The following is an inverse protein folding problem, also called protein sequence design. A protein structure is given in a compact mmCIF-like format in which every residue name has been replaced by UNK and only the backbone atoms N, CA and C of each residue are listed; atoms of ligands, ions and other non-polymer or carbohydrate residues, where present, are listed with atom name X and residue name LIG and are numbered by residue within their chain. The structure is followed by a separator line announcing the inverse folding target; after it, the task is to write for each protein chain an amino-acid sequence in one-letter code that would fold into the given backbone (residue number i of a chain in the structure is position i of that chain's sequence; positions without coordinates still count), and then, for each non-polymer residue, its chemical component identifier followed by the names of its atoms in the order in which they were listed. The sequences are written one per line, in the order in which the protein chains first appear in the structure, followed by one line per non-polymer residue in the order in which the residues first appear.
data_IF_666803749648
#
_entry.id   IF_666803749648
#
_cell.length_a   1.000
_cell.length_b   1.000
_cell.length_c   1.000
_cell.angle_alpha   90.00
_cell.angle_beta   90.00
_cell.angle_gamma   90.00
#
_symmetry.space_group_name_H-M   'P 1'
#
loop_
_entity.id
_entity.type
_entity.pdbx_description
1 polymer ?
#
# COMPACT_ATOMS: atom_id res chain seq x y z
N UNK A 1 -15.81 -5.72 2.76
CA UNK A 1 -14.21 -5.21 2.19
C UNK A 1 -13.32 -5.60 3.20
N UNK A 2 -11.92 -5.66 2.31
CA UNK A 2 -10.87 -5.67 3.39
C UNK A 2 -10.08 -4.37 3.16
N UNK A 3 -9.08 -4.01 4.00
CA UNK A 3 -8.68 -2.94 4.42
C UNK A 3 -7.03 -3.66 4.76
N UNK A 4 -5.98 -2.61 3.98
CA UNK A 4 -4.56 -2.89 4.54
C UNK A 4 -3.82 -1.79 4.74
N UNK A 5 -2.46 -1.59 5.59
CA UNK A 5 -1.76 -1.14 5.39
C UNK A 5 -0.66 -2.00 4.59
N UNK A 6 0.01 -1.18 3.38
CA UNK A 6 0.99 -1.35 2.28
C UNK A 6 2.26 -0.55 2.79
N UNK A 7 3.50 -1.00 3.58
CA UNK A 7 4.84 -0.64 3.46
C UNK A 7 5.45 -0.46 2.77
N UNK A 8 6.11 -0.08 2.12
CA UNK A 8 7.01 -0.03 0.57
C UNK A 8 8.68 0.69 0.67
N UNK A 9 9.77 -0.51 0.93
CA UNK A 9 10.66 0.52 0.71
C UNK A 9 11.43 0.46 -0.84
N UNK A 10 11.54 1.58 -0.74
CA UNK A 10 11.54 2.25 -2.36
C UNK A 10 12.97 2.83 -2.95
N UNK A 11 13.73 2.82 -4.08
CA UNK A 11 14.94 2.87 -4.28
C UNK A 11 14.86 4.87 -3.93
N UNK A 12 16.47 4.86 -3.60
CA UNK A 12 16.34 6.22 -3.49
C UNK A 12 16.71 6.96 -4.68
N UNK A 13 15.92 8.23 -4.56
CA UNK A 13 15.30 9.28 -4.90
C UNK A 13 14.24 8.95 -5.67
N UNK A 14 13.43 7.96 -6.09
CA UNK A 14 12.29 7.69 -6.32
C UNK A 14 11.27 7.70 -5.96
N UNK A 15 11.18 7.95 -4.21
CA UNK A 15 9.56 8.47 -3.39
C UNK A 15 8.94 8.93 -3.89
N UNK A 16 8.82 9.97 -4.85
CA UNK A 16 8.42 11.01 -5.07
C UNK A 16 7.38 10.73 -6.08
N UNK A 17 8.46 9.54 -6.92
CA UNK A 17 6.99 9.55 -8.45
C UNK A 17 6.35 8.14 -8.07
N UNK A 18 7.09 7.18 -6.66
CA UNK A 18 6.52 5.87 -6.10
C UNK A 18 5.38 6.46 -5.75
N UNK A 19 5.40 7.60 -4.67
CA UNK A 19 4.10 8.16 -4.28
C UNK A 19 3.00 8.30 -5.11
N UNK A 20 3.25 9.22 -6.37
CA UNK A 20 2.49 9.83 -7.77
C UNK A 20 1.82 8.64 -7.72
N UNK A 21 2.47 7.08 -8.74
CA UNK A 21 2.11 5.95 -9.12
C UNK A 21 1.27 5.68 -7.96
N UNK A 22 1.58 5.11 -6.90
CA UNK A 22 0.41 4.38 -5.81
C UNK A 22 -0.84 5.41 -5.81
N UNK A 23 -0.92 6.64 -5.49
CA UNK A 23 -1.93 7.80 -5.91
C UNK A 23 -3.36 6.92 -7.42
N UNK A 24 -2.40 6.76 -7.89
CA UNK A 24 -3.19 6.27 -9.34
C UNK A 24 -3.64 4.76 -9.51
N UNK A 25 -3.38 4.14 -8.35
CA UNK A 25 -3.64 3.01 -7.91
C UNK A 25 -5.31 2.94 -7.61
N UNK A 26 -6.39 2.44 -8.65
CA UNK A 26 -7.91 1.99 -7.61
C UNK A 26 -7.79 1.26 -6.15
N UNK A 27 -8.46 2.34 -5.88
CA UNK A 27 -8.66 1.25 -4.23
C UNK A 27 -7.63 2.09 -3.21
N UNK A 28 -6.73 2.71 -3.41
CA UNK A 28 -5.72 3.21 -2.76
C UNK A 28 -6.32 5.11 -1.81
N UNK A 29 -6.80 4.20 -0.90
CA UNK A 29 -7.57 5.70 0.28
C UNK A 29 -6.61 6.71 0.32
N UNK A 30 -4.90 6.37 0.71
CA UNK A 30 -4.10 6.95 0.89
C UNK A 30 -2.61 6.66 0.91
N UNK A 31 -1.75 7.44 0.58
CA UNK A 31 -0.59 7.07 0.24
C UNK A 31 0.09 8.10 0.78
N UNK A 32 1.18 8.04 1.84
CA UNK A 32 2.19 9.37 2.19
C UNK A 32 3.83 8.72 2.30
N UNK A 33 4.65 9.61 1.81
CA UNK A 33 5.69 9.16 2.46
C UNK A 33 6.24 9.23 3.72
N UNK A 34 6.71 8.88 4.43
CA UNK A 34 7.13 8.46 5.76
C UNK A 34 8.40 8.36 6.15
N UNK A 35 8.78 9.24 7.44
CA UNK A 35 10.02 9.24 7.75
C UNK A 35 9.70 8.26 8.79
N UNK A 36 11.17 6.62 8.66
CA UNK A 36 11.01 5.57 9.59
C UNK A 36 11.52 4.95 8.83
N UNK A 37 11.55 3.34 9.03
CA UNK A 37 11.89 2.11 8.65
C UNK A 37 11.36 1.67 6.89
N UNK A 38 10.67 2.50 6.52
CA UNK A 38 9.65 2.27 5.40
C UNK A 38 9.94 3.59 4.86
N UNK A 39 9.83 4.07 3.35
CA UNK A 39 9.48 5.29 2.97
C UNK A 39 8.46 6.19 2.64
N UNK A 40 7.13 4.77 2.52
CA UNK A 40 5.67 4.90 2.00
C UNK A 40 4.95 3.89 2.94
N UNK A 41 4.22 4.78 3.32
CA UNK A 41 2.92 4.32 3.92
C UNK A 41 1.61 4.05 3.00
N UNK A 42 0.53 3.34 2.69
CA UNK A 42 -0.29 3.00 1.52
C UNK A 42 -1.58 2.48 2.11
N UNK A 43 -2.74 3.30 2.63
CA UNK A 43 -3.97 2.56 3.28
C UNK A 43 -4.75 2.28 1.52
N UNK A 44 -4.82 0.63 1.74
CA UNK A 44 -5.80 0.28 0.25
C UNK A 44 -6.85 0.01 0.94
N UNK A 45 -8.23 -0.34 0.25
CA UNK A 45 -9.19 -1.12 0.40
C UNK A 45 -9.80 -1.67 -0.89
N UNK A 46 -10.09 -2.80 -0.67
CA UNK A 46 -10.62 -3.71 -2.01
C UNK A 46 -11.81 -4.76 -1.47
N UNK A 47 -12.24 -5.23 -2.60
CA UNK A 47 -13.77 -5.68 -2.02
C UNK A 47 -13.59 -7.22 -1.18
N UNK A 48 -12.61 -8.22 -1.56
CA UNK A 48 -12.25 -9.26 -0.98
C UNK A 48 -10.24 -9.02 -0.81
N UNK A 49 -10.16 -10.53 -0.71
CA UNK A 49 -8.25 -10.93 0.09
C UNK A 49 -7.75 -10.94 -1.59
N UNK A 50 -8.50 -11.54 -2.89
CA UNK A 50 -7.78 -12.18 -3.92
C UNK A 50 -7.74 -10.88 -4.83
N UNK A 51 -8.69 -9.52 -4.39
CA UNK A 51 -8.80 -8.26 -5.36
C UNK A 51 -7.51 -7.49 -4.58
N UNK A 52 -6.97 -7.76 -3.35
CA UNK A 52 -5.86 -7.27 -2.11
C UNK A 52 -4.56 -7.84 -3.03
N UNK A 53 -4.79 -8.89 -2.77
CA UNK A 53 -3.74 -9.65 -3.73
C UNK A 53 -3.12 -9.26 -5.12
N UNK A 54 -4.26 -9.24 -5.84
CA UNK A 54 -3.97 -8.51 -7.67
C UNK A 54 -3.86 -6.87 -7.07
N UNK A 55 -4.17 -6.29 -6.89
CA UNK A 55 -3.56 -4.92 -6.55
C UNK A 55 -1.98 -4.93 -6.41
N UNK A 56 -1.84 -5.88 -5.04
CA UNK A 56 -0.52 -5.54 -4.83
C UNK A 56 0.77 -6.32 -5.56
N UNK A 57 0.83 -7.62 -5.84
CA UNK A 57 1.46 -8.22 -6.83
C UNK A 57 1.27 -7.26 -8.63
N UNK A 58 0.50 -7.20 -9.01
CA UNK A 58 -0.22 -6.30 -10.32
C UNK A 58 0.55 -5.19 -10.69
N UNK A 59 -0.21 -4.16 -9.67
CA UNK A 59 -0.11 -2.69 -9.47
C UNK A 59 1.07 -2.26 -8.69
N UNK A 60 1.07 -2.56 -7.06
CA UNK A 60 2.43 -1.63 -6.88
C UNK A 60 3.72 -2.63 -6.92
N UNK A 61 3.62 -3.78 -7.11
CA UNK A 61 5.16 -4.58 -7.04
C UNK A 61 6.08 -4.07 -8.60
N UNK A 62 4.66 -3.69 -9.30
CA UNK A 62 5.23 -3.18 -10.63
C UNK A 62 5.86 -1.87 -11.06
N UNK A 63 5.35 -1.08 -9.34
CA UNK A 63 5.79 0.44 -9.61
C UNK A 63 7.72 0.46 -10.14
N UNK A 64 8.04 0.92 -10.86
CA UNK A 64 9.30 1.40 -11.00
C UNK A 64 10.25 2.23 -9.77
N UNK A 65 11.09 1.61 -8.80
CA UNK A 65 11.26 2.17 -7.67
C UNK A 65 10.80 1.18 -6.34
N UNK A 66 9.86 0.35 -6.32
CA UNK A 66 9.54 -0.20 -5.56
C UNK A 66 10.56 -1.73 -5.29
N UNK A 67 10.93 -0.96 -4.29
CA UNK A 67 11.80 -2.84 -3.85
C UNK A 67 11.59 -3.91 -2.93
N UNK A 68 11.11 -3.35 -1.91
CA UNK A 68 10.26 -4.67 -1.24
C UNK A 68 8.86 -3.78 -0.08
N UNK A 69 7.75 -4.77 -0.05
CA UNK A 69 6.60 -4.29 0.40
C UNK A 69 6.16 -5.20 1.72
N UNK A 70 5.58 -4.72 2.53
CA UNK A 70 5.22 -5.62 3.97
C UNK A 70 3.36 -4.93 3.89
N UNK A 71 2.70 -6.25 3.97
CA UNK A 71 1.34 -6.02 4.03
C UNK A 71 0.67 -6.21 5.18
N UNK A 72 -0.23 -5.30 5.91
CA UNK A 72 -0.66 -5.23 7.03
C UNK A 72 -2.27 -5.27 6.82
N UNK A 73 -2.69 -6.56 6.89
CA UNK A 73 -4.65 -6.85 6.68
C UNK A 73 -5.19 -6.01 8.03
N UNK A 74 -5.88 -5.17 8.11
CA UNK A 74 -6.33 -4.55 9.12
C UNK A 74 -7.78 -6.05 9.46
N UNK A 75 -8.21 -6.31 10.44
CA UNK A 75 -8.48 -6.96 11.27
C UNK A 75 -9.55 -5.86 12.17
N UNK A 76 -11.23 -6.24 11.78
CA UNK A 76 -11.98 -5.56 12.56
C UNK A 76 -11.98 -5.91 13.93
N UNK A 77 -11.79 -5.21 14.36
CA UNK A 77 -12.21 -5.24 16.02
C UNK A 77 -13.62 -5.18 16.26
N UNK A 78 -14.52 -6.19 16.86
CA UNK A 78 -15.79 -6.32 17.86
C UNK A 78 -15.50 -4.80 18.63
N UNK A 79 -16.26 -3.54 18.71
CA UNK A 79 -16.45 -3.02 19.76
C UNK A 79 -17.47 -3.09 20.67
N UNK A 80 -16.56 -3.64 21.98
CA UNK A 80 -17.72 -4.11 22.78
C UNK A 80 -18.56 -2.36 23.29
N UNK A 81 -19.97 -2.56 23.27
CA UNK A 81 -20.97 -1.53 23.33
C UNK A 81 -21.03 -1.35 24.65
#
# INVERSE_FOLDING_TARGET
MVRSYVLLTVEIGKVESVIDALKRIPGVIRADAVTGPYDAIVHIEAKDLGELTRKILHDIHNIDGVIDTTTAIVVEMEEEE
#
